data_IF_350830893940
#
_entry.id   IF_350830893940
#
_cell.length_a   1.000
_cell.length_b   1.000
_cell.length_c   1.000
_cell.angle_alpha   90.00
_cell.angle_beta   90.00
_cell.angle_gamma   90.00
#
_symmetry.space_group_name_H-M   'P 1'
#
loop_
_entity.id
_entity.type
_entity.pdbx_description
1 polymer ?
#
# COMPACT_ATOMS: atom_id res chain seq x y z
N UNK A 1 -20.22 -7.23 -13.28
CA UNK A 1 -20.21 -8.30 -11.93
C UNK A 1 -18.69 -8.31 -11.41
N UNK A 2 -18.99 -8.16 -10.12
CA UNK A 2 -17.53 -7.89 -9.34
C UNK A 2 -16.90 -9.52 -8.74
N UNK A 3 -15.79 -9.25 -9.57
CA UNK A 3 -14.96 -10.85 -9.56
C UNK A 3 -15.38 -11.54 -7.97
N UNK A 4 -15.17 -12.71 -7.69
CA UNK A 4 -15.27 -13.52 -6.90
C UNK A 4 -13.89 -13.17 -6.02
N UNK A 5 -14.05 -12.96 -4.47
CA UNK A 5 -12.64 -12.96 -3.54
C UNK A 5 -11.47 -13.65 -3.78
N UNK A 6 -11.85 -15.01 -4.73
CA UNK A 6 -11.13 -16.07 -4.91
C UNK A 6 -10.46 -15.58 -6.07
N UNK A 7 -10.66 -14.84 -7.52
CA UNK A 7 -10.56 -14.66 -8.71
C UNK A 7 -9.51 -13.29 -8.06
N UNK A 8 -10.01 -12.50 -6.99
CA UNK A 8 -9.18 -11.48 -6.63
C UNK A 8 -7.43 -11.73 -5.84
N UNK A 9 -7.64 -12.84 -4.71
CA UNK A 9 -6.48 -13.68 -4.93
C UNK A 9 -6.02 -14.39 -5.31
N UNK A 10 -6.22 -14.94 -6.57
CA UNK A 10 -5.24 -15.58 -8.12
C UNK A 10 -4.74 -14.42 -8.78
N UNK A 11 -5.28 -12.99 -9.09
CA UNK A 11 -5.17 -12.43 -9.55
C UNK A 11 -4.16 -11.47 -9.21
N UNK A 12 -4.16 -10.77 -7.88
CA UNK A 12 -3.60 -10.10 -7.50
C UNK A 12 -2.17 -10.92 -6.77
N UNK A 13 -2.00 -12.34 -6.36
CA UNK A 13 -1.31 -12.96 -5.42
C UNK A 13 -1.02 -12.58 -4.19
N UNK A 14 -2.30 -11.77 -3.58
CA UNK A 14 -2.09 -11.41 -2.09
C UNK A 14 -2.88 -12.26 -1.41
N UNK A 15 -2.17 -12.56 -0.25
CA UNK A 15 -3.21 -13.51 1.03
C UNK A 15 -4.71 -12.77 1.42
N UNK A 16 -5.08 -13.50 1.88
CA UNK A 16 -6.86 -13.08 2.83
C UNK A 16 -6.05 -11.71 3.71
N UNK A 17 -5.36 -12.35 4.12
CA UNK A 17 -4.55 -11.61 5.64
C UNK A 17 -4.20 -10.31 5.07
N UNK A 18 -3.40 -9.97 4.19
CA UNK A 18 -3.17 -8.96 3.68
C UNK A 18 -4.47 -7.65 3.49
N UNK A 19 -5.10 -8.34 2.56
CA UNK A 19 -6.28 -7.65 2.20
C UNK A 19 -6.95 -7.15 3.75
N UNK A 20 -7.46 -8.05 4.23
CA UNK A 20 -7.98 -7.80 5.17
C UNK A 20 -7.16 -6.77 6.24
N UNK A 21 -6.04 -6.68 7.11
CA UNK A 21 -4.92 -5.90 7.38
C UNK A 21 -5.09 -4.66 6.87
N UNK A 22 -5.10 -4.03 5.70
CA UNK A 22 -5.10 -2.74 4.47
C UNK A 22 -6.79 -2.61 4.70
N UNK A 23 -7.35 -3.05 4.80
CA UNK A 23 -9.09 -2.87 4.89
C UNK A 23 -9.08 -2.50 6.27
N UNK A 24 -8.86 -3.22 7.28
CA UNK A 24 -8.83 -2.81 8.71
C UNK A 24 -8.30 -1.48 9.08
N UNK A 25 -6.69 -0.93 7.91
CA UNK A 25 -6.14 0.76 8.34
C UNK A 25 -7.03 1.10 7.75
N UNK A 26 -7.49 1.27 6.46
CA UNK A 26 -8.49 1.75 5.48
C UNK A 26 -9.73 2.71 6.76
N UNK A 27 -10.14 1.31 7.31
CA UNK A 27 -11.30 1.84 7.79
C UNK A 27 -10.75 2.83 9.35
N UNK A 28 -9.87 2.36 9.64
CA UNK A 28 -9.71 3.48 11.05
C UNK A 28 -9.36 4.79 10.57
N UNK A 29 -8.27 5.12 9.30
CA UNK A 29 -7.91 6.05 8.80
C UNK A 29 -8.92 6.77 8.42
N UNK A 30 -10.35 6.32 7.38
CA UNK A 30 -11.87 6.95 7.42
C UNK A 30 -12.63 7.23 8.78
N UNK A 31 -12.42 6.61 9.72
CA UNK A 31 -12.49 7.19 11.27
C UNK A 31 -12.22 8.52 11.78
N UNK A 32 -10.88 8.49 11.31
CA UNK A 32 -9.67 9.32 12.21
C UNK A 32 -9.55 11.03 10.62
N UNK A 33 -9.73 10.59 9.83
CA UNK A 33 -9.74 11.73 9.08
C UNK A 33 -10.85 13.00 9.18
N UNK A 34 -11.87 12.40 9.40
CA UNK A 34 -13.29 13.06 9.77
C UNK A 34 -12.98 13.53 10.81
N UNK A 35 -12.28 13.72 11.90
CA UNK A 35 -12.19 13.98 12.95
C UNK A 35 -11.09 15.18 13.33
N UNK A 36 -10.35 15.08 12.17
CA UNK A 36 -9.27 16.21 11.66
C UNK A 36 -9.48 17.24 10.79
N UNK A 37 -10.43 16.71 9.84
CA UNK A 37 -11.23 17.95 8.94
C UNK A 37 -12.27 19.00 10.21
N UNK A 38 -13.08 18.12 10.80
CA UNK A 38 -13.85 19.44 11.81
C UNK A 38 -13.44 19.65 12.67
N UNK A 39 -11.81 19.22 12.82
CA UNK A 39 -11.01 20.15 14.08
C UNK A 39 -11.69 20.24 15.65
N UNK A 40 -11.90 18.59 15.53
CA UNK A 40 -12.43 18.27 16.94
C UNK A 40 -11.21 17.72 17.79
N UNK A 41 -10.26 17.48 17.29
CA UNK A 41 -8.99 17.19 17.68
C UNK A 41 -7.76 17.57 16.52
N UNK A 42 -6.76 17.98 16.97
CA UNK A 42 -5.45 18.90 16.79
C UNK A 42 -4.69 17.92 16.71
N UNK A 43 -4.22 17.17 15.37
CA UNK A 43 -3.92 16.06 15.24
C UNK A 43 -2.61 16.36 13.54
N UNK A 44 -1.74 16.41 13.84
CA UNK A 44 -0.67 16.21 12.22
C UNK A 44 -1.42 15.32 11.44
N UNK A 45 -1.21 15.53 10.14
CA UNK A 45 -1.47 14.47 8.89
C UNK A 45 -0.49 13.25 8.87
N UNK A 46 0.61 13.36 9.39
CA UNK A 46 1.46 11.66 9.60
C UNK A 46 0.50 11.21 10.55
N UNK A 47 -0.26 11.91 11.63
CA UNK A 47 -0.82 10.97 12.28
C UNK A 47 -2.16 10.43 11.97
N UNK A 48 -2.59 11.06 11.22
CA UNK A 48 -4.06 10.41 10.45
C UNK A 48 -3.86 9.21 9.45
N UNK A 49 -2.32 9.96 9.02
CA UNK A 49 -1.95 8.45 8.04
C UNK A 49 -1.16 7.34 8.81
N UNK A 50 -1.16 7.21 9.89
CA UNK A 50 -0.08 6.23 11.03
C UNK A 50 -1.15 4.88 10.93
N UNK A 51 -2.07 4.66 10.72
CA UNK A 51 -3.12 3.63 10.80
C UNK A 51 -2.44 2.68 9.85
N UNK A 52 -2.56 3.65 8.10
CA UNK A 52 -2.02 2.76 6.88
C UNK A 52 -0.29 2.59 7.10
N UNK A 53 0.71 3.62 7.15
CA UNK A 53 1.66 3.45 7.33
C UNK A 53 1.91 1.64 8.47
N UNK A 54 1.54 1.77 9.64
CA UNK A 54 1.70 0.63 10.75
C UNK A 54 1.23 -0.63 9.55
N UNK A 55 -0.30 -0.64 8.90
CA UNK A 55 -0.56 -1.58 8.10
C UNK A 55 0.85 -2.23 7.08
N UNK A 56 1.11 -0.98 6.12
CA UNK A 56 2.22 -1.25 5.22
C UNK A 56 3.48 -2.02 5.89
N UNK A 57 3.83 -1.33 6.93
CA UNK A 57 5.02 -2.19 7.78
C UNK A 57 4.43 -3.65 8.32
N UNK A 58 3.96 -3.65 8.77
CA UNK A 58 3.26 -5.54 9.23
C UNK A 58 3.42 -6.20 8.03
N UNK A 59 2.42 -5.53 6.95
CA UNK A 59 2.38 -6.73 5.77
C UNK A 59 3.87 -6.53 5.37
N UNK A 60 4.94 -5.62 5.04
CA UNK A 60 6.41 -5.54 4.79
C UNK A 60 6.75 -6.87 5.60
N UNK A 61 6.99 -6.90 6.91
CA UNK A 61 7.68 -7.81 7.82
C UNK A 61 7.04 -8.94 7.55
N UNK A 62 5.65 -9.69 7.51
CA UNK A 62 4.69 -10.97 7.23
C UNK A 62 5.38 -11.52 5.79
N UNK A 63 5.81 -10.73 5.03
CA UNK A 63 6.32 -10.80 3.61
C UNK A 63 7.67 -11.32 3.39
N UNK A 64 8.56 -10.73 4.02
CA UNK A 64 9.91 -11.10 4.80
C UNK A 64 9.93 -12.23 5.08
N UNK A 65 8.92 -12.65 6.61
CA UNK A 65 9.03 -13.88 6.92
C UNK A 65 8.78 -14.62 6.04
N UNK A 66 7.76 -14.83 5.19
CA UNK A 66 7.47 -15.50 4.57
C UNK A 66 8.70 -16.08 3.10
N UNK A 67 9.30 -15.08 3.18
CA UNK A 67 10.14 -15.09 1.83
C UNK A 67 11.66 -15.85 2.76
N UNK A 68 11.72 -15.70 4.04
CA UNK A 68 12.92 -16.44 4.81
C UNK A 68 12.56 -18.07 4.64
N UNK A 69 11.01 -18.27 5.27
CA UNK A 69 11.16 -19.66 5.80
C UNK A 69 11.00 -20.36 4.46
N UNK A 70 10.24 -19.49 2.92
CA UNK A 70 10.85 -20.12 1.82
C UNK A 70 12.10 -20.45 1.54
N UNK A 71 13.23 -19.84 1.38
CA UNK A 71 14.62 -20.03 1.49
C UNK A 71 15.22 -21.34 1.99
N UNK A 72 14.78 -21.20 3.55
CA UNK A 72 15.54 -22.11 4.65
C UNK A 72 14.88 -22.95 4.71
N UNK A 73 13.44 -23.37 4.29
CA UNK A 73 12.70 -24.42 5.03
C UNK A 73 12.75 -25.65 3.38
N UNK A 74 12.05 -24.83 2.48
CA UNK A 74 12.22 -25.52 1.25
C UNK A 74 13.20 -25.45 0.23
N UNK A 75 14.27 -24.90 0.18
CA UNK A 75 15.31 -24.66 -0.37
C UNK A 75 14.90 -24.27 -2.15
N UNK A 76 13.85 -23.55 -1.74
CA UNK A 76 13.77 -23.51 -3.72
C UNK A 76 13.87 -21.88 -3.40
N UNK A 77 14.35 -21.57 -4.46
CA UNK A 77 15.25 -20.21 -4.92
C UNK A 77 14.84 -19.11 -6.06
N UNK A 78 14.54 -20.30 -7.08
CA UNK A 78 13.94 -18.98 -8.53
C UNK A 78 12.58 -18.68 -8.13
N UNK A 79 11.49 -19.53 -8.19
CA UNK A 79 10.23 -19.31 -8.03
C UNK A 79 9.47 -18.35 -7.02
N UNK A 80 10.03 -18.49 -5.67
CA UNK A 80 9.55 -17.53 -4.27
C UNK A 80 10.64 -16.33 -4.74
N UNK A 81 11.46 -16.35 -5.22
CA UNK A 81 12.47 -15.09 -5.32
C UNK A 81 12.01 -14.36 -5.60
N UNK A 82 11.02 -14.42 -7.61
CA UNK A 82 10.49 -13.38 -8.21
C UNK A 82 9.25 -13.13 -7.79
N UNK A 83 8.29 -13.81 -7.35
CA UNK A 83 7.11 -13.43 -6.13
C UNK A 83 7.71 -12.99 -5.23
N UNK A 84 8.75 -12.73 -4.21
CA UNK A 84 8.92 -11.78 -3.05
C UNK A 84 8.98 -10.57 -3.59
N UNK A 85 10.41 -10.58 -4.76
CA UNK A 85 10.00 -9.23 -5.56
C UNK A 85 9.32 -8.28 -6.12
N UNK A 86 8.01 -9.23 -6.63
CA UNK A 86 6.95 -8.63 -7.01
C UNK A 86 6.09 -7.99 -5.57
N UNK A 87 6.12 -8.72 -4.51
CA UNK A 87 5.44 -8.56 -3.57
C UNK A 87 6.18 -6.88 -2.79
N UNK A 88 7.50 -7.39 -2.67
CA UNK A 88 7.87 -6.23 -1.99
C UNK A 88 7.76 -4.76 -3.11
N UNK A 89 7.98 -5.32 -4.28
CA UNK A 89 7.96 -3.97 -5.49
C UNK A 89 6.22 -3.23 -5.06
N UNK A 90 5.65 -4.11 -5.00
CA UNK A 90 4.13 -3.67 -4.79
C UNK A 90 3.98 -2.56 -3.13
N UNK A 91 4.57 -3.29 -2.22
CA UNK A 91 4.48 -2.47 -0.97
C UNK A 91 5.31 -1.29 -0.84
N UNK A 92 6.48 -1.57 -1.56
CA UNK A 92 7.34 0.07 -1.82
C UNK A 92 6.52 1.09 -2.38
N UNK A 93 5.60 0.79 -3.52
CA UNK A 93 5.05 1.39 -4.01
C UNK A 93 3.88 2.11 -3.60
N UNK A 94 2.95 1.15 -2.78
CA UNK A 94 1.85 1.58 -2.20
C UNK A 94 2.08 2.38 -0.79
N UNK A 95 3.45 2.35 -0.41
CA UNK A 95 3.53 2.44 0.71
C UNK A 95 4.56 4.26 0.63
N UNK A 96 5.06 4.05 -0.83
CA UNK A 96 5.57 5.70 -1.47
C UNK A 96 3.91 6.32 -1.64
N UNK A 97 3.48 5.76 -2.26
CA UNK A 97 2.23 6.58 -2.49
C UNK A 97 1.37 7.08 -1.09
N UNK A 98 1.50 6.02 -0.14
CA UNK A 98 0.82 6.84 1.38
C UNK A 98 1.77 8.14 1.56
N UNK A 99 3.42 7.97 1.46
CA UNK A 99 4.03 8.72 2.30
C UNK A 99 3.93 10.00 1.44
N UNK A 100 4.03 10.32 -0.14
CA UNK A 100 3.94 11.12 -1.37
C UNK A 100 2.10 11.70 -1.05
N UNK A 101 1.39 11.06 -0.55
CA UNK A 101 -0.18 11.70 -0.17
C UNK A 101 0.21 12.44 0.59
N UNK A 102 0.30 11.91 2.23
CA UNK A 102 1.04 12.69 3.31
C UNK A 102 1.30 13.68 3.06
N UNK A 103 2.79 14.13 2.10
CA UNK A 103 3.14 14.79 2.22
C UNK A 103 2.57 16.26 1.55
N UNK A 104 1.73 16.06 0.54
CA UNK A 104 1.20 16.88 -0.17
C UNK A 104 -0.30 17.43 0.40
N UNK A 105 -0.79 16.54 1.15
CA UNK A 105 -1.88 17.02 2.02
C UNK A 105 -1.29 17.74 2.76
N UNK A 106 -0.47 17.61 4.26
CA UNK A 106 0.30 18.29 5.09
C UNK A 106 0.57 19.85 4.12
N UNK A 107 1.34 19.87 3.04
CA UNK A 107 1.40 21.04 2.04
C UNK A 107 0.98 21.40 1.93
N UNK A 108 -0.67 20.97 1.27
CA UNK A 108 -1.47 21.78 0.62
C UNK A 108 -2.54 22.51 1.88
N UNK A 109 -2.50 21.73 3.11
CA UNK A 109 -3.26 22.34 4.24
C UNK A 109 -2.72 23.39 5.55
N UNK A 110 -1.63 22.99 5.97
CA UNK A 110 -1.09 22.94 7.20
C UNK A 110 -0.06 24.42 6.65
N UNK A 111 0.53 24.36 5.58
CA UNK A 111 1.65 25.11 5.20
C UNK A 111 1.91 26.11 4.41
N UNK A 112 0.24 26.16 3.74
CA UNK A 112 -0.27 27.68 3.09
C UNK A 112 0.40 28.22 2.08
N UNK A 113 1.84 28.32 2.14
CA UNK A 113 2.65 29.24 1.32
C UNK A 113 3.77 28.23 0.26
N UNK A 114 3.83 27.19 0.53
CA UNK A 114 5.12 26.51 0.21
C UNK A 114 4.14 25.44 -0.40
N UNK A 115 3.20 25.66 -1.82
CA UNK A 115 2.24 24.59 -2.40
C UNK A 115 3.02 23.62 -3.17
N UNK A 116 3.57 22.35 -2.29
CA UNK A 116 4.60 21.48 -3.35
C UNK A 116 3.80 21.43 -4.67
N UNK A 117 4.80 22.19 -5.30
CA UNK A 117 4.19 21.71 -6.78
C UNK A 117 4.40 20.56 -7.57
N UNK A 118 4.66 19.67 -7.09
CA UNK A 118 4.24 18.92 -7.46
C UNK A 118 2.38 18.64 -7.63
N UNK A 119 2.38 17.94 -8.84
CA UNK A 119 1.07 17.79 -9.69
C UNK A 119 0.25 16.39 -9.18
N UNK A 120 -0.97 16.81 -8.78
CA UNK A 120 -1.52 14.92 -8.23
C UNK A 120 -0.99 13.41 -9.33
N UNK A 121 -0.89 14.43 -10.46
CA UNK A 121 -0.27 13.16 -11.66
C UNK A 121 1.03 12.35 -10.58
N UNK A 122 1.62 13.03 -9.95
CA UNK A 122 2.63 13.04 -9.37
C UNK A 122 2.85 12.18 -8.08
N UNK A 123 2.01 12.59 -7.75
CA UNK A 123 1.21 11.68 -6.24
C UNK A 123 1.02 10.62 -6.72
N UNK A 124 0.01 10.23 -7.76
CA UNK A 124 -1.06 9.40 -8.34
C UNK A 124 0.17 7.95 -9.19
N UNK A 125 1.60 8.52 -9.39
CA UNK A 125 2.56 7.98 -10.49
C UNK A 125 3.02 6.44 -9.53
N UNK A 126 2.84 6.14 -8.16
CA UNK A 126 3.40 4.50 -7.72
C UNK A 126 1.78 3.78 -8.53
N UNK A 127 0.50 4.39 -7.87
CA UNK A 127 -0.52 3.71 -8.00
C UNK A 127 -0.33 3.11 -9.89
N UNK A 128 -0.43 4.40 -10.74
CA UNK A 128 -0.13 4.34 -12.14
C UNK A 128 1.00 2.81 -12.58
N UNK A 129 2.15 3.15 -11.92
CA UNK A 129 2.90 1.63 -11.97
C UNK A 129 2.42 0.52 -11.58
N UNK A 130 1.55 0.25 -10.89
CA UNK A 130 1.08 -0.74 -9.44
C UNK A 130 -0.26 -1.17 -10.64
N UNK A 131 -0.94 -0.46 -11.10
CA UNK A 131 -1.89 -1.05 -12.08
C UNK A 131 -0.85 -1.62 -13.82
N UNK A 132 -0.26 -0.98 -14.17
CA UNK A 132 0.83 -1.89 -15.18
C UNK A 132 0.82 -2.73 -14.85
N UNK A 133 2.18 -3.17 -13.64
CA UNK A 133 2.25 -4.12 -12.95
C UNK A 133 1.48 -5.05 -12.75
N UNK A 134 0.47 -5.01 -12.20
CA UNK A 134 -0.97 -5.92 -12.49
C UNK A 134 -1.53 -6.51 -13.77
N UNK A 135 -1.05 -5.28 -14.79
CA UNK A 135 -1.79 -5.88 -16.11
C UNK A 135 -0.64 -6.77 -16.52
N UNK A 136 0.29 -6.35 -16.32
CA UNK A 136 1.77 -7.68 -16.84
C UNK A 136 1.66 -8.73 -15.67
N UNK A 137 1.27 -8.89 -15.16
CA UNK A 137 0.98 -10.28 -13.87
C UNK A 137 0.06 -10.96 -14.73
N UNK A 138 -1.09 -10.40 -15.35
CA UNK A 138 -2.54 -11.51 -15.51
C UNK A 138 -2.04 -11.81 -17.27
N UNK A 139 -1.43 -10.83 -17.97
CA UNK A 139 -1.13 -11.66 -19.24
C UNK A 139 0.34 -12.55 -19.01
N UNK A 140 0.68 -12.59 -17.80
CA UNK A 140 1.45 -14.21 -17.34
C UNK A 140 0.65 -15.19 -16.85
N UNK A 141 -0.50 -15.15 -16.17
CA UNK A 141 -0.79 -15.97 -15.88
C UNK A 141 -1.68 -16.86 -16.59
N UNK A 142 -2.33 -16.04 -18.11
CA UNK A 142 -3.22 -17.05 -19.25
C UNK A 142 -1.94 -17.39 -19.48
#
# INVERSE_FOLDING_TARGET
MLPSLSELIYWTGLTLFELWLHAASLLVFLIILPLKIHQIYVMSYWLVFSPLFIASSFNSYFVFIIFVRSVFEYKDFKGPALKFGFNVMRLALIALFEVLLCYKIEGDFEHGQVAVRSSYGVVFTPVWILFLALCIQTCRLF
#
